data_IF_492932112519
#
_entry.id   IF_492932112519
#
_cell.length_a   1.000
_cell.length_b   1.000
_cell.length_c   1.000
_cell.angle_alpha   90.00
_cell.angle_beta   90.00
_cell.angle_gamma   90.00
#
_symmetry.space_group_name_H-M   'P 1'
#
loop_
_entity.id
_entity.type
_entity.pdbx_description
1 polymer ?
#
# COMPACT_ATOMS: atom_id res chain seq x y z
N UNK A 1 -24.07 8.09 -5.76
CA UNK A 1 -22.56 8.23 -5.23
C UNK A 1 -21.66 7.81 -6.28
N UNK A 2 -20.54 7.71 -6.68
CA UNK A 2 -20.00 6.79 -7.51
C UNK A 2 -19.03 5.98 -6.65
N UNK A 3 -18.67 5.02 -7.09
CA UNK A 3 -17.42 4.41 -6.59
C UNK A 3 -16.36 4.87 -6.39
N UNK A 4 -15.27 4.55 -4.66
CA UNK A 4 -14.12 4.88 -4.84
C UNK A 4 -13.23 3.97 -5.17
N UNK A 5 -13.33 2.61 -4.88
CA UNK A 5 -12.69 1.67 -4.87
C UNK A 5 -12.72 0.77 -6.59
N UNK A 6 -11.60 0.96 -7.02
CA UNK A 6 -11.41 0.05 -8.43
C UNK A 6 -12.40 0.68 -9.74
N UNK A 7 -12.00 1.77 -9.86
CA UNK A 7 -13.18 2.47 -10.66
C UNK A 7 -12.26 1.84 -12.28
N UNK A 8 -13.03 1.98 -12.73
CA UNK A 8 -12.76 1.00 -14.46
C UNK A 8 -11.51 2.01 -14.98
N UNK A 9 -11.55 3.33 -14.71
CA UNK A 9 -10.43 4.57 -15.85
C UNK A 9 -8.92 4.26 -14.76
N UNK A 10 -9.63 3.68 -13.82
CA UNK A 10 -7.89 3.50 -12.97
C UNK A 10 -7.60 1.64 -13.43
N UNK A 11 -8.29 1.04 -13.85
CA UNK A 11 -8.00 -0.45 -13.98
C UNK A 11 -6.60 -1.17 -14.40
N UNK A 12 -6.36 -0.38 -15.98
CA UNK A 12 -5.01 -0.17 -17.16
C UNK A 12 -4.00 0.24 -16.23
N UNK A 13 -3.76 1.33 -15.04
CA UNK A 13 -2.73 1.63 -14.83
C UNK A 13 -2.55 0.56 -13.74
N UNK A 14 -3.34 0.03 -12.96
CA UNK A 14 -3.03 -0.94 -11.70
C UNK A 14 -2.16 -2.12 -12.14
N UNK A 15 -2.80 -2.95 -13.59
CA UNK A 15 -2.24 -3.50 -14.18
C UNK A 15 -0.56 -3.55 -14.68
N UNK A 16 -0.80 -2.04 -15.02
CA UNK A 16 0.76 -1.97 -15.32
C UNK A 16 1.32 -1.74 -14.29
N UNK A 17 1.46 -1.37 -13.20
CA UNK A 17 1.85 -1.44 -11.65
C UNK A 17 2.47 -2.81 -11.36
N UNK A 18 1.13 -3.47 -11.21
CA UNK A 18 1.34 -4.95 -11.22
C UNK A 18 2.38 -5.55 -11.53
N UNK A 19 2.96 -5.30 -12.99
CA UNK A 19 3.77 -5.85 -13.68
C UNK A 19 5.04 -5.07 -13.41
N UNK A 20 4.99 -4.21 -13.02
CA UNK A 20 6.23 -3.37 -12.55
C UNK A 20 6.82 -3.15 -10.51
N UNK A 21 6.32 -4.39 -10.14
CA UNK A 21 6.77 -4.23 -8.12
C UNK A 21 7.54 -4.67 -8.18
N UNK A 22 8.25 -3.53 -7.42
CA UNK A 22 9.74 -3.16 -7.42
C UNK A 22 10.05 -4.05 -6.69
N UNK A 23 11.71 -4.95 -6.59
CA UNK A 23 12.07 -5.81 -5.29
C UNK A 23 12.10 -5.77 -4.00
N UNK A 24 11.98 -4.24 -3.38
CA UNK A 24 10.83 -4.43 -1.89
C UNK A 24 9.48 -4.77 -2.01
N UNK A 25 8.40 -4.03 -2.90
CA UNK A 25 7.40 -4.50 -3.24
C UNK A 25 7.34 -6.03 -3.12
N UNK A 26 7.97 -6.66 -3.83
CA UNK A 26 7.82 -8.21 -4.07
C UNK A 26 8.61 -9.03 -2.80
N UNK A 27 9.04 -8.62 -2.14
CA UNK A 27 9.83 -8.93 -1.16
C UNK A 27 8.48 -9.15 0.35
N UNK A 28 8.06 -7.56 0.00
CA UNK A 28 6.94 -7.39 1.59
C UNK A 28 5.38 -8.67 0.47
N UNK A 29 5.14 -8.20 -0.33
CA UNK A 29 4.36 -9.38 -0.99
C UNK A 29 4.45 -10.92 -0.42
N UNK A 30 5.25 -11.38 -0.65
CA UNK A 30 5.86 -12.73 -0.18
C UNK A 30 5.35 -12.72 1.63
N UNK A 31 5.86 -11.90 1.95
CA UNK A 31 4.87 -12.34 3.15
C UNK A 31 3.50 -11.59 3.52
N UNK A 32 2.88 -11.17 2.73
CA UNK A 32 1.29 -10.34 3.05
C UNK A 32 0.29 -11.84 2.12
N UNK A 33 0.90 -11.86 1.33
CA UNK A 33 -0.12 -12.64 -0.11
C UNK A 33 -0.83 -14.15 0.75
N UNK A 34 -1.84 -14.39 0.25
CA UNK A 34 -2.22 -16.16 0.38
C UNK A 34 -2.16 -16.13 2.05
N UNK A 35 -3.33 -14.66 2.70
CA UNK A 35 -3.81 -14.70 4.12
C UNK A 35 -2.15 -15.21 5.16
N UNK A 36 -1.38 -14.92 4.91
CA UNK A 36 -0.10 -15.17 5.37
C UNK A 36 -0.35 -14.83 7.06
N UNK A 37 -0.55 -13.42 6.90
CA UNK A 37 -0.94 -12.41 8.11
C UNK A 37 -2.38 -12.71 8.92
N UNK A 38 -2.75 -13.60 8.22
CA UNK A 38 -4.56 -14.09 8.68
C UNK A 38 -5.75 -13.30 8.13
N UNK A 39 -5.08 -12.19 7.53
CA UNK A 39 -6.79 -11.21 6.75
C UNK A 39 -5.65 -11.23 5.34
N UNK A 40 -6.29 -10.75 4.47
CA UNK A 40 -6.51 -10.89 2.96
C UNK A 40 -5.35 -9.34 2.34
N UNK A 41 -4.92 -9.41 1.71
CA UNK A 41 -4.46 -8.11 1.49
C UNK A 41 -3.91 -7.96 -0.30
N UNK A 42 -4.19 -7.03 -0.61
CA UNK A 42 -4.32 -6.77 -1.93
C UNK A 42 -3.24 -6.27 -2.78
N UNK A 43 -2.81 -6.39 -3.79
CA UNK A 43 -1.23 -5.30 -4.46
C UNK A 43 -1.91 -4.06 -5.03
N UNK A 44 -1.19 -3.18 -5.50
CA UNK A 44 -1.23 -2.03 -6.46
C UNK A 44 -2.89 -1.73 -6.71
N UNK A 45 -3.83 -1.41 -5.03
CA UNK A 45 -5.11 -1.15 -5.30
C UNK A 45 -5.76 0.38 -5.41
N UNK A 46 -6.53 0.26 -6.42
CA UNK A 46 -6.90 1.72 -6.42
C UNK A 46 -8.02 2.23 -5.16
N UNK A 47 -7.80 3.17 -4.50
CA UNK A 47 -8.85 3.86 -3.87
C UNK A 47 -8.88 5.99 -4.09
N UNK A 48 -9.99 5.85 -4.79
CA UNK A 48 -10.36 6.89 -5.54
C UNK A 48 -9.49 7.27 -6.75
N UNK A 49 -8.80 8.45 -6.71
CA UNK A 49 -7.70 8.43 -7.58
C UNK A 49 -6.73 8.03 -7.56
N UNK A 50 -6.48 7.70 -6.49
CA UNK A 50 -4.94 7.46 -5.96
C UNK A 50 -4.96 5.71 -5.76
N UNK A 51 -3.53 4.87 -6.19
CA UNK A 51 -3.50 3.66 -6.33
C UNK A 51 -2.28 3.37 -4.52
N UNK A 52 -2.38 2.23 -4.34
CA UNK A 52 -1.94 1.97 -3.00
C UNK A 52 -1.23 0.39 -3.49
N UNK A 53 0.17 0.78 -2.36
CA UNK A 53 0.79 -0.32 -2.55
C UNK A 53 0.15 -2.07 -2.39
N UNK A 54 -0.48 -1.71 -0.66
CA UNK A 54 -0.93 -2.56 -0.27
C UNK A 54 -1.95 -2.21 0.73
N UNK A 55 -3.20 -3.22 0.27
CA UNK A 55 -4.40 -2.57 0.67
C UNK A 55 -5.43 -4.15 2.05
N UNK A 56 -5.38 -3.85 2.83
CA UNK A 56 -6.43 -4.92 3.12
C UNK A 56 -7.53 -4.18 4.11
N UNK A 57 -8.44 -4.69 3.13
CA UNK A 57 -10.32 -3.98 3.31
C UNK A 57 -10.63 -4.12 4.36
N UNK A 58 -10.41 -5.61 5.17
CA UNK A 58 -10.75 -5.95 6.55
C UNK A 58 -10.04 -5.21 7.91
N UNK A 59 -9.38 -5.21 7.67
CA UNK A 59 -8.53 -3.92 8.69
C UNK A 59 -8.81 -2.38 8.43
N UNK A 60 -9.54 -2.22 7.19
CA UNK A 60 -8.57 -0.64 6.35
C UNK A 60 -7.25 -0.01 7.08
N UNK A 61 -6.85 -1.05 6.14
CA UNK A 61 -5.19 -0.58 6.45
C UNK A 61 -4.16 -0.53 5.16
N UNK A 62 -4.04 0.39 4.41
CA UNK A 62 -2.85 0.85 4.00
C UNK A 62 -1.82 0.66 3.69
N UNK A 63 -0.82 -0.67 3.40
CA UNK A 63 0.66 -0.18 3.55
C UNK A 63 1.39 0.28 2.18
N UNK A 64 2.25 1.51 2.70
CA UNK A 64 3.30 1.99 1.31
C UNK A 64 4.90 1.63 1.26
N UNK A 65 5.21 1.67 0.82
CA UNK A 65 6.48 1.62 0.29
C UNK A 65 7.16 2.49 -0.28
N UNK A 66 8.07 3.48 0.51
CA UNK A 66 8.80 4.53 0.10
C UNK A 66 10.76 4.47 -0.46
N UNK A 67 10.55 4.72 -1.23
CA UNK A 67 12.11 5.03 -1.51
C UNK A 67 12.89 6.44 -1.37
N UNK A 68 13.63 6.64 -1.67
CA UNK A 68 14.39 7.90 -0.84
C UNK A 68 14.08 8.56 -1.26
N UNK A 69 13.64 8.88 -2.82
CA UNK A 69 13.63 9.73 -3.67
C UNK A 69 12.42 10.97 -3.70
N UNK A 70 11.72 10.44 -2.66
CA UNK A 70 10.29 11.33 -2.27
C UNK A 70 9.97 13.13 -2.20
N UNK A 71 11.37 13.32 -2.39
CA UNK A 71 11.11 14.71 -1.45
C UNK A 71 10.41 15.86 -2.31
N UNK A 72 10.85 15.86 -3.69
CA UNK A 72 9.60 16.61 -4.54
C UNK A 72 8.06 15.75 -4.41
N UNK A 73 7.74 15.27 -4.02
CA UNK A 73 6.50 14.44 -3.83
C UNK A 73 5.82 14.09 -2.67
N UNK A 74 6.49 14.97 -2.08
CA UNK A 74 5.62 15.01 0.10
C UNK A 74 4.75 15.73 -0.28
N UNK A 75 3.98 16.69 -0.93
CA UNK A 75 3.03 17.70 -1.08
C UNK A 75 1.98 16.39 -1.75
N UNK A 76 1.78 15.59 -2.65
CA UNK A 76 1.18 14.46 -3.48
C UNK A 76 1.26 14.03 -1.97
N UNK A 77 1.88 13.17 -1.48
CA UNK A 77 1.81 12.10 -0.87
C UNK A 77 0.66 12.49 0.65
N UNK A 78 0.86 13.88 0.85
CA UNK A 78 0.42 14.07 2.01
C UNK A 78 -1.31 14.66 2.08
N UNK A 79 -1.37 14.60 0.61
CA UNK A 79 -2.32 15.37 0.01
C UNK A 79 -3.27 13.28 -0.34
N UNK A 80 -2.62 12.51 -0.66
CA UNK A 80 -3.28 11.80 -0.90
C UNK A 80 -3.36 10.59 0.45
N UNK A 81 -2.91 10.92 1.56
CA UNK A 81 -2.44 10.13 2.85
C UNK A 81 -4.02 11.24 3.40
N UNK A 82 -3.96 12.06 3.27
CA UNK A 82 -5.27 12.74 3.77
C UNK A 82 -6.58 12.40 3.49
N UNK A 83 -6.79 12.11 2.09
CA UNK A 83 -7.82 11.92 1.49
C UNK A 83 -7.57 10.02 1.42
N UNK A 84 -6.78 9.27 2.10
CA UNK A 84 -7.48 7.77 2.54
C UNK A 84 -7.75 7.73 3.87
N UNK A 85 -7.53 8.86 4.86
CA UNK A 85 -7.58 8.86 6.17
C UNK A 85 -8.96 9.39 6.65
N UNK A 86 -9.67 9.68 5.72
CA UNK A 86 -10.68 10.43 5.81
C UNK A 86 -11.55 9.54 5.49
N UNK A 87 -11.48 8.33 4.60
CA UNK A 87 -12.23 7.56 4.69
C UNK A 87 -11.93 6.23 5.67
N UNK A 88 -11.55 6.68 7.11
CA UNK A 88 -11.05 6.08 7.76
C UNK A 88 -10.55 4.97 7.50
N UNK A 89 -9.30 4.87 6.68
CA UNK A 89 -8.48 3.58 6.91
C UNK A 89 -7.41 4.24 7.02
N UNK A 90 -6.18 3.35 7.95
CA UNK A 90 -5.08 3.88 7.87
C UNK A 90 -3.97 3.51 7.83
N UNK A 91 -2.99 4.37 7.53
CA UNK A 91 -2.14 4.41 6.36
C UNK A 91 -0.35 3.94 7.55
N UNK A 92 0.57 3.00 6.89
CA UNK A 92 1.31 2.94 7.18
C UNK A 92 2.06 2.70 6.47
N UNK A 93 3.81 3.45 6.53
CA UNK A 93 4.58 3.37 5.43
C UNK A 93 6.47 3.11 5.88
N UNK A 94 6.47 2.46 5.14
CA UNK A 94 7.98 1.80 5.25
C UNK A 94 8.83 2.01 4.48
N UNK A 95 10.15 2.15 4.82
CA UNK A 95 11.16 2.88 3.62
C UNK A 95 11.81 1.56 3.23
N UNK A 96 12.15 2.11 1.96
CA UNK A 96 12.28 0.56 1.31
C UNK A 96 13.79 -0.36 1.78
N UNK A 97 14.51 1.03 2.66
CA UNK A 97 15.75 0.12 3.58
C UNK A 97 15.29 -0.27 4.65
N UNK A 98 13.97 -0.34 5.23
CA UNK A 98 13.47 -0.96 5.89
C UNK A 98 13.37 -2.55 6.00
N UNK A 99 12.78 -2.28 4.56
CA UNK A 99 12.23 -4.04 3.82
C UNK A 99 13.62 -4.87 3.73
N UNK A 100 14.32 -3.68 3.48
CA UNK A 100 16.09 -4.60 2.78
C UNK A 100 16.76 -5.22 4.02
N UNK A 101 16.77 -4.72 5.15
CA UNK A 101 17.80 -4.46 6.10
C UNK A 101 16.64 -5.30 7.46
N UNK A 102 15.43 -5.18 7.39
CA UNK A 102 14.91 -5.52 8.51
C UNK A 102 13.18 -6.00 8.21
N UNK A 103 12.55 -6.82 7.43
CA UNK A 103 11.54 -7.24 6.77
C UNK A 103 11.06 -7.74 8.38
N UNK A 104 11.41 -8.58 9.74
CA UNK A 104 10.51 -8.91 10.66
C UNK A 104 10.37 -7.55 11.48
N UNK A 105 10.95 -7.13 11.72
CA UNK A 105 10.25 -5.83 12.41
C UNK A 105 9.00 -5.07 11.45
N UNK A 106 9.38 -5.07 10.27
CA UNK A 106 8.00 -3.93 9.18
C UNK A 106 7.11 -5.54 9.67
N UNK A 107 6.90 -6.39 9.45
CA UNK A 107 6.28 -7.29 9.58
C UNK A 107 5.13 -7.46 11.18
N UNK A 108 6.41 -7.27 11.90
CA UNK A 108 5.70 -6.86 13.98
C UNK A 108 5.12 -6.18 13.75
N UNK A 109 5.25 -4.62 12.95
CA UNK A 109 4.45 -3.44 13.04
C UNK A 109 3.72 -3.27 12.63
N UNK A 110 3.41 -4.26 11.07
CA UNK A 110 1.81 -4.50 10.52
C UNK A 110 1.29 -5.54 11.18
N UNK A 111 1.62 -6.35 11.80
CA UNK A 111 0.95 -7.17 13.04
C UNK A 111 0.25 -6.44 14.05
N UNK A 112 1.12 -5.58 14.71
CA UNK A 112 0.43 -4.74 15.92
C UNK A 112 -0.77 -3.23 15.21
N UNK A 113 -1.10 -3.86 14.18
CA UNK A 113 -2.30 -2.93 13.13
C UNK A 113 -3.29 -3.75 13.02
N UNK A 114 -2.91 -5.30 12.56
CA UNK A 114 -4.11 -5.67 12.67
C UNK A 114 -4.91 -6.21 13.69
#
# INVERSE_FOLDING_TARGET
MYEIFNKSKFLPRRRELRKSLTPQELKLWFYLKSNKMGVRFRRQHGIGPYIVDFYCKEKNLVIEIDGSSHINAKEYDVERDNYIEALGIKVLRFWNGEIEKNVEKVLKKIKENL
#
